data_IF_493064382042
#
_entry.id   IF_493064382042
#
_cell.length_a   1.000
_cell.length_b   1.000
_cell.length_c   1.000
_cell.angle_alpha   90.00
_cell.angle_beta   90.00
_cell.angle_gamma   90.00
#
_symmetry.space_group_name_H-M   'P 1'
#
loop_
_entity.id
_entity.type
_entity.pdbx_description
1 polymer ?
#
# COMPACT_ATOMS: atom_id res chain seq x y z
N UNK A 1 -11.04 36.87 -45.82
CA UNK A 1 -10.75 37.05 -44.19
C UNK A 1 -11.55 36.13 -43.69
N UNK A 2 -12.73 35.73 -43.89
CA UNK A 2 -13.56 34.02 -43.35
C UNK A 2 -12.47 33.08 -42.95
N UNK A 3 -11.94 32.37 -43.81
CA UNK A 3 -11.18 31.05 -43.70
C UNK A 3 -10.02 31.11 -42.26
N UNK A 4 -9.30 32.25 -42.40
CA UNK A 4 -8.67 32.60 -41.04
C UNK A 4 -8.92 32.50 -40.20
N UNK A 5 -10.32 32.87 -39.91
CA UNK A 5 -11.19 32.69 -38.20
C UNK A 5 -11.34 31.58 -38.45
N UNK A 6 -12.15 30.95 -39.17
CA UNK A 6 -12.50 29.41 -39.31
C UNK A 6 -11.44 28.72 -38.53
N UNK A 7 -9.86 28.79 -39.29
CA UNK A 7 -8.61 27.76 -38.98
C UNK A 7 -8.36 28.17 -37.33
N UNK A 8 -8.57 29.65 -36.89
CA UNK A 8 -8.23 29.75 -35.54
C UNK A 8 -9.04 29.05 -34.61
N UNK A 9 -10.85 29.20 -34.88
CA UNK A 9 -11.75 28.91 -34.05
C UNK A 9 -11.05 27.37 -34.11
N UNK A 10 -11.05 26.22 -35.23
CA UNK A 10 -10.72 25.21 -35.16
C UNK A 10 -9.63 25.29 -34.21
N UNK A 11 -8.40 25.23 -34.34
CA UNK A 11 -7.03 25.17 -33.34
C UNK A 11 -7.63 25.78 -32.35
N UNK A 12 -8.13 26.66 -31.69
CA UNK A 12 -8.49 26.74 -30.35
C UNK A 12 -9.27 25.62 -30.11
N UNK A 13 -10.41 25.40 -30.42
CA UNK A 13 -11.36 24.34 -30.10
C UNK A 13 -10.76 22.73 -29.79
N UNK A 14 -9.82 22.55 -30.66
CA UNK A 14 -8.86 21.14 -30.32
C UNK A 14 -8.34 21.31 -29.47
N UNK A 15 -7.50 22.50 -28.89
CA UNK A 15 -6.29 22.70 -28.08
C UNK A 15 -7.52 22.93 -26.74
N UNK A 16 -8.41 23.67 -26.25
CA UNK A 16 -9.86 23.12 -25.07
C UNK A 16 -10.18 21.40 -24.98
N UNK A 17 -10.78 20.93 -26.19
CA UNK A 17 -11.00 19.78 -26.32
C UNK A 17 -9.61 18.56 -25.62
N UNK A 18 -8.64 18.92 -26.62
CA UNK A 18 -6.80 18.28 -25.66
C UNK A 18 -6.70 18.37 -24.21
N UNK A 19 -6.93 19.73 -23.48
CA UNK A 19 -6.96 19.95 -22.06
C UNK A 19 -7.78 19.47 -21.05
N UNK A 20 -9.42 19.22 -22.39
CA UNK A 20 -9.93 18.44 -21.31
C UNK A 20 -9.84 16.57 -21.31
N UNK A 21 -9.25 16.39 -22.27
CA UNK A 21 -8.98 14.67 -21.94
C UNK A 21 -7.52 14.57 -21.71
N UNK A 22 -6.99 15.31 -21.40
CA UNK A 22 -5.55 15.42 -20.40
C UNK A 22 -6.15 15.79 -18.90
N UNK A 23 -6.79 16.35 -18.52
CA UNK A 23 -7.54 16.78 -17.47
C UNK A 23 -8.69 15.61 -16.51
N UNK A 24 -8.88 14.65 -17.73
CA UNK A 24 -9.93 13.43 -16.92
C UNK A 24 -9.15 12.37 -16.94
N UNK A 25 -7.68 12.49 -17.51
CA UNK A 25 -7.05 11.22 -17.21
C UNK A 25 -6.37 11.31 -16.19
N UNK A 26 -5.86 12.54 -15.56
CA UNK A 26 -5.14 13.04 -14.16
C UNK A 26 -6.38 12.68 -13.26
N UNK A 27 -7.72 13.01 -13.23
CA UNK A 27 -8.55 12.70 -12.52
C UNK A 27 -8.57 11.26 -11.85
N UNK A 28 -8.72 9.93 -13.17
CA UNK A 28 -8.36 8.87 -12.77
C UNK A 28 -7.23 8.02 -12.35
N UNK A 29 -6.43 9.14 -11.62
CA UNK A 29 -5.42 8.16 -11.65
C UNK A 29 -5.55 8.53 -9.38
N UNK A 30 -6.10 9.51 -9.04
CA UNK A 30 -6.23 10.17 -7.73
C UNK A 30 -7.32 9.72 -6.68
N UNK A 31 -8.15 8.22 -6.78
CA UNK A 31 -8.70 7.45 -5.83
C UNK A 31 -8.08 6.87 -5.15
N UNK A 32 -6.77 7.10 -4.35
CA UNK A 32 -6.52 6.35 -3.67
C UNK A 32 -7.37 6.56 -1.88
N UNK A 33 -7.29 5.33 -1.41
CA UNK A 33 -8.07 5.29 -0.22
C UNK A 33 -7.11 6.16 0.39
N UNK A 34 -8.04 7.36 1.16
CA UNK A 34 -7.17 7.68 2.63
C UNK A 34 -6.44 6.97 3.21
N UNK A 35 -5.12 7.00 3.85
CA UNK A 35 -4.43 5.92 4.49
C UNK A 35 -5.20 6.07 6.20
N UNK A 36 -5.60 4.82 6.75
CA UNK A 36 -6.45 4.69 7.70
C UNK A 36 -5.36 5.77 9.00
N UNK A 37 -3.77 5.63 8.45
CA UNK A 37 -2.94 6.75 9.35
C UNK A 37 -1.97 6.76 7.92
N UNK A 38 -1.11 8.10 8.57
CA UNK A 38 0.33 8.08 7.54
C UNK A 38 1.06 6.72 7.31
N UNK A 39 0.71 5.65 7.76
CA UNK A 39 1.73 4.72 7.90
C UNK A 39 0.69 3.20 7.24
N UNK A 40 -0.21 3.40 7.43
CA UNK A 40 -1.32 2.69 6.93
C UNK A 40 -2.27 2.55 5.65
N UNK A 41 -2.63 1.43 5.46
CA UNK A 41 -3.39 1.59 3.87
C UNK A 41 -4.41 0.27 3.97
N UNK A 42 -5.00 0.58 3.41
CA UNK A 42 -6.15 -0.57 2.78
C UNK A 42 -6.05 -1.01 1.51
N UNK A 43 -5.81 -1.89 1.59
CA UNK A 43 -5.17 -1.87 -0.29
C UNK A 43 -5.80 -3.28 -0.85
N UNK A 44 -6.55 -3.23 -2.00
CA UNK A 44 -7.36 -3.98 -2.69
C UNK A 44 -6.53 -4.26 -4.07
N UNK A 45 -6.93 -5.32 -4.59
CA UNK A 45 -7.00 -6.20 -6.17
C UNK A 45 -6.42 -5.21 -6.77
N UNK A 46 -7.31 -3.56 -6.88
CA UNK A 46 -7.09 -2.77 -8.32
C UNK A 46 -5.76 -1.92 -7.48
N UNK A 47 -5.37 -1.85 -6.07
CA UNK A 47 -4.31 -1.08 -6.19
C UNK A 47 -3.41 -1.55 -5.45
N UNK A 48 -3.12 -2.93 -5.24
CA UNK A 48 -2.29 -3.84 -4.68
C UNK A 48 -0.73 -3.83 -5.86
N UNK A 49 -0.86 -3.73 -7.07
CA UNK A 49 0.13 -3.06 -7.53
C UNK A 49 1.05 -1.86 -7.22
N UNK A 50 -0.13 -0.75 -7.20
CA UNK A 50 1.23 0.57 -7.13
C UNK A 50 0.71 0.93 -5.32
N UNK A 51 0.03 -0.01 -4.47
CA UNK A 51 0.45 0.51 -3.39
C UNK A 51 1.35 -0.30 -2.62
N UNK A 52 1.59 -1.53 -3.14
CA UNK A 52 2.55 -2.70 -2.53
C UNK A 52 3.70 -2.91 -3.43
N UNK A 53 3.63 -3.21 -4.97
CA UNK A 53 4.86 -3.87 -5.53
C UNK A 53 6.07 -2.07 -6.28
N UNK A 54 4.93 -1.30 -6.34
CA UNK A 54 6.03 0.13 -6.76
C UNK A 54 6.31 0.80 -6.06
N UNK A 55 5.15 1.12 -4.58
CA UNK A 55 6.07 1.43 -3.38
C UNK A 55 7.08 0.36 -2.41
N UNK A 56 6.97 -0.76 -2.59
CA UNK A 56 7.95 -1.65 -2.32
C UNK A 56 9.54 -1.52 -3.04
N UNK A 57 9.45 -0.60 -3.92
CA UNK A 57 10.86 -0.30 -4.60
C UNK A 57 11.68 0.73 -3.90
N UNK A 58 11.26 1.57 -3.29
CA UNK A 58 11.35 3.16 -2.47
C UNK A 58 11.58 2.32 -1.29
N UNK A 59 10.52 2.13 -0.45
CA UNK A 59 10.04 1.20 1.38
C UNK A 59 9.79 0.20 0.88
N UNK A 60 10.21 -0.60 2.08
CA UNK A 60 9.14 -1.68 2.30
C UNK A 60 8.23 -1.77 2.78
N UNK A 61 7.00 -2.77 2.05
CA UNK A 61 5.77 -2.85 2.75
C UNK A 61 5.75 -4.40 3.19
N UNK A 62 5.33 -3.87 4.42
CA UNK A 62 4.43 -5.42 5.50
C UNK A 62 2.66 -5.45 4.94
N UNK A 63 2.45 -6.27 4.21
CA UNK A 63 1.40 -6.92 4.01
C UNK A 63 0.70 -7.33 5.01
N UNK A 64 -0.37 -7.24 5.60
CA UNK A 64 -1.02 -8.27 6.11
C UNK A 64 -2.95 -8.30 6.03
N UNK A 65 -2.67 -9.65 5.67
CA UNK A 65 -3.36 -10.17 5.09
C UNK A 65 -4.73 -11.46 6.29
N UNK A 66 -5.38 -10.32 6.68
CA UNK A 66 -7.02 -10.66 7.52
C UNK A 66 -7.91 -10.94 7.50
N UNK A 67 -9.08 -11.27 8.02
CA UNK A 67 -10.09 -11.37 7.85
C UNK A 67 -10.79 -10.80 8.76
N UNK A 68 -11.98 -10.23 9.01
CA UNK A 68 -12.95 -9.40 10.35
C UNK A 68 -13.81 -10.58 11.63
N UNK A 69 -13.71 -11.90 11.13
CA UNK A 69 -14.24 -12.96 12.14
C UNK A 69 -12.80 -13.70 12.60
N UNK A 70 -11.81 -13.04 12.33
CA UNK A 70 -10.24 -14.05 12.57
C UNK A 70 -9.80 -13.42 14.15
N UNK A 71 -9.97 -13.98 15.01
CA UNK A 71 -9.76 -13.58 16.08
C UNK A 71 -8.29 -13.58 16.48
N UNK A 72 -7.01 -14.15 16.14
CA UNK A 72 -5.62 -14.04 16.63
C UNK A 72 -5.56 -12.61 15.41
N UNK A 73 -6.28 -12.22 14.27
CA UNK A 73 -6.26 -10.86 13.28
C UNK A 73 -6.65 -10.17 14.55
N UNK A 74 -7.02 -9.53 15.27
CA UNK A 74 -7.52 -8.90 15.86
C UNK A 74 -6.18 -8.30 17.08
N UNK A 75 -5.61 -9.16 17.50
CA UNK A 75 -4.23 -9.10 18.56
C UNK A 75 -3.00 -8.40 17.09
N UNK A 76 -3.02 -9.10 16.72
CA UNK A 76 -1.78 -8.92 15.57
C UNK A 76 -1.65 -7.05 15.26
N UNK A 77 -3.23 -7.18 14.90
CA UNK A 77 -3.56 -5.44 13.84
C UNK A 77 -3.15 -4.68 14.99
N UNK A 78 -3.38 -4.34 15.81
CA UNK A 78 -3.15 -3.21 16.68
C UNK A 78 -1.60 -2.84 17.05
N UNK A 79 -0.96 -4.49 16.85
CA UNK A 79 0.60 -4.29 16.96
C UNK A 79 1.51 -3.96 15.77
N UNK A 80 0.78 -4.52 14.75
CA UNK A 80 1.33 -3.69 13.73
C UNK A 80 1.27 -2.21 13.31
N UNK A 81 0.03 -1.86 13.69
CA UNK A 81 -0.46 -0.55 13.64
C UNK A 81 0.24 0.62 14.18
N UNK A 82 0.76 0.33 15.67
CA UNK A 82 1.76 0.51 16.54
C UNK A 82 2.46 0.72 15.82
N UNK A 83 3.67 -0.76 15.78
CA UNK A 83 4.96 -0.91 15.08
C UNK A 83 5.30 0.29 13.41
N UNK A 84 3.92 0.12 12.84
CA UNK A 84 4.08 1.70 11.67
C UNK A 84 4.21 2.69 12.03
N UNK A 85 3.49 3.37 12.71
CA UNK A 85 3.84 4.45 13.50
C UNK A 85 4.69 4.85 14.87
N UNK A 86 5.38 4.03 15.03
CA UNK A 86 6.81 4.18 15.40
C UNK A 86 7.85 3.74 14.63
N UNK A 87 7.67 2.94 13.47
CA UNK A 87 9.04 3.31 12.77
C UNK A 87 8.97 4.35 11.89
N UNK A 88 7.61 5.43 11.76
CA UNK A 88 7.81 6.79 11.31
C UNK A 88 7.68 6.90 9.39
N UNK A 89 7.06 5.75 8.82
CA UNK A 89 7.43 5.31 7.59
C UNK A 89 8.64 4.74 7.00
N UNK A 90 9.22 4.35 7.42
CA UNK A 90 10.69 3.06 7.47
C UNK A 90 9.84 1.95 6.82
N UNK A 91 8.36 1.66 7.01
CA UNK A 91 8.20 0.67 6.14
C UNK A 91 6.31 1.07 5.79
N UNK A 92 5.78 0.84 4.68
CA UNK A 92 4.03 0.93 4.77
C UNK A 92 3.54 -0.30 5.23
N UNK A 93 2.44 -0.36 6.31
CA UNK A 93 1.77 -1.67 6.28
C UNK A 93 0.12 -1.13 6.00
N UNK A 94 0.41 -2.22 4.74
CA UNK A 94 -0.61 -2.33 3.63
C UNK A 94 -1.23 -3.94 3.97
N UNK A 95 -3.06 -3.57 4.50
CA UNK A 95 -4.54 -4.54 4.93
C UNK A 95 -4.99 -5.04 3.93
N UNK A 96 -5.04 -6.39 3.84
CA UNK A 96 -5.65 -6.90 2.70
C UNK A 96 -6.84 -7.81 3.50
N UNK A 97 -8.30 -7.24 3.24
CA UNK A 97 -9.38 -8.51 3.92
C UNK A 97 -9.50 -9.26 2.96
N UNK A 98 -8.82 -10.89 3.24
CA UNK A 98 -9.16 -11.54 2.27
C UNK A 98 -10.49 -12.07 1.97
N UNK A 99 -11.01 -11.89 2.47
CA UNK A 99 -12.76 -11.89 2.29
C UNK A 99 -13.40 -11.35 0.95
N UNK A 100 -12.93 -9.89 1.13
CA UNK A 100 -13.10 -8.80 0.11
C UNK A 100 -12.07 -9.22 -0.97
N UNK A 101 -11.20 -9.57 -0.91
CA UNK A 101 -10.19 -9.61 -1.68
C UNK A 101 -9.49 -10.97 -2.05
N UNK A 102 -10.40 -12.03 -2.30
CA UNK A 102 -9.78 -13.45 -2.08
C UNK A 102 -9.13 -13.65 -3.66
N UNK A 103 -8.99 -13.31 -4.79
CA UNK A 103 -8.00 -13.08 -5.52
C UNK A 103 -6.39 -13.12 -5.20
N UNK A 104 -6.28 -11.85 -4.56
CA UNK A 104 -5.07 -11.51 -3.94
C UNK A 104 -4.68 -12.57 -2.70
N UNK A 105 -5.77 -13.11 -1.89
CA UNK A 105 -5.70 -14.59 -1.31
C UNK A 105 -5.11 -15.87 -1.66
N UNK A 106 -5.28 -15.61 -3.10
CA UNK A 106 -5.03 -17.19 -4.17
C UNK A 106 -3.77 -16.51 -4.90
N UNK A 107 -3.67 -15.71 -5.00
CA UNK A 107 -2.04 -14.96 -6.10
C UNK A 107 -1.05 -15.54 -4.91
N UNK A 108 -1.29 -15.00 -3.94
CA UNK A 108 -0.34 -15.16 -2.35
C UNK A 108 -0.37 -16.18 -2.04
N UNK A 109 -1.20 -17.81 -1.91
CA UNK A 109 -1.04 -18.52 -1.40
C UNK A 109 -1.48 -18.89 0.15
N UNK A 110 -2.63 -17.48 0.30
CA UNK A 110 -2.68 -16.91 1.96
C UNK A 110 -3.81 -18.48 2.38
N UNK A 111 -3.40 -19.16 3.35
CA UNK A 111 -3.76 -20.35 3.86
C UNK A 111 -4.60 -20.25 5.04
N UNK A 112 -3.98 -19.10 6.07
CA UNK A 112 -4.06 -19.09 7.03
C UNK A 112 -4.29 -17.16 7.38
N UNK A 113 -5.03 -17.36 8.44
CA UNK A 113 -4.73 -15.46 8.92
C UNK A 113 -4.35 -15.33 10.36
N UNK A 114 -4.31 -14.53 10.95
CA UNK A 114 -3.07 -13.58 9.95
C UNK A 114 -1.71 -13.98 9.25
N UNK A 115 -1.78 -13.80 7.84
CA UNK A 115 -0.19 -14.36 7.14
C UNK A 115 0.21 -12.58 6.82
N UNK A 116 1.64 -12.36 7.11
CA UNK A 116 2.13 -11.14 6.61
C UNK A 116 3.04 -11.51 5.93
N UNK A 117 2.89 -10.61 4.81
CA UNK A 117 3.90 -10.83 3.73
C UNK A 117 5.21 -9.46 3.97
N UNK A 118 6.37 -9.48 3.79
CA UNK A 118 7.05 -8.34 3.53
C UNK A 118 7.49 -8.00 2.34
N UNK A 119 6.65 -7.16 1.53
CA UNK A 119 8.02 -6.84 -0.15
C UNK A 119 8.40 -5.85 -0.09
N UNK A 120 9.91 -6.03 -1.18
CA UNK A 120 10.62 -5.15 -1.08
C UNK A 120 11.26 -5.46 -2.55
N UNK A 121 11.60 -4.35 -3.27
CA UNK A 121 11.94 -4.12 -4.77
C UNK A 121 10.83 -4.85 -5.88
N UNK A 122 9.74 -4.69 -5.69
CA UNK A 122 8.42 -5.55 -6.35
C UNK A 122 8.23 -6.68 -5.99
N UNK A 123 9.00 -7.76 -4.89
CA UNK A 123 8.82 -8.82 -4.86
C UNK A 123 8.65 -9.63 -3.30
N UNK A 124 8.00 -10.30 -2.96
CA UNK A 124 8.05 -11.27 -1.58
C UNK A 124 9.49 -11.59 -1.28
N UNK A 125 10.05 -11.04 0.07
CA UNK A 125 11.28 -11.42 0.52
C UNK A 125 11.04 -12.29 1.66
N UNK A 126 10.26 -11.93 2.87
CA UNK A 126 9.77 -13.01 3.89
C UNK A 126 8.54 -13.00 4.38
N UNK A 127 8.05 -13.55 5.15
CA UNK A 127 6.91 -14.16 5.28
C UNK A 127 6.61 -14.46 6.99
N UNK A 128 5.89 -14.12 7.42
CA UNK A 128 5.39 -15.06 9.03
C UNK A 128 3.55 -15.55 9.33
N UNK A 129 3.13 -16.09 9.64
CA UNK A 129 2.21 -16.83 9.84
C UNK A 129 1.89 -16.89 11.25
N UNK A 130 0.50 -16.43 11.80
CA UNK A 130 0.18 -16.37 13.06
C UNK A 130 0.03 -14.92 13.85
N UNK A 131 -0.45 -15.03 14.63
CA UNK A 131 -0.41 -13.88 15.42
C UNK A 131 0.94 -13.57 16.62
N UNK A 132 1.58 -12.22 16.20
CA UNK A 132 3.08 -12.62 16.94
C UNK A 132 2.98 -11.49 17.96
N UNK A 133 3.33 -11.23 19.36
CA UNK A 133 3.82 -9.96 19.77
C UNK A 133 4.92 -9.24 19.62
N UNK A 134 4.48 -7.67 20.07
CA UNK A 134 5.71 -7.00 19.03
C UNK A 134 6.93 -7.14 19.26
N UNK A 135 7.90 -7.78 20.31
CA UNK A 135 9.02 -8.16 20.28
C UNK A 135 9.59 -8.83 19.18
N UNK A 136 8.52 -10.16 18.47
CA UNK A 136 8.65 -10.76 17.71
C UNK A 136 8.25 -10.26 16.50
N UNK A 137 7.28 -9.34 16.20
CA UNK A 137 7.40 -8.51 15.25
C UNK A 137 8.52 -7.71 14.37
N UNK A 138 9.02 -7.11 15.66
CA UNK A 138 10.57 -6.15 15.57
C UNK A 138 11.64 -6.89 15.30
N UNK A 139 12.17 -7.98 15.76
CA UNK A 139 12.76 -9.03 15.49
C UNK A 139 12.56 -9.44 13.93
N UNK A 140 11.26 -9.82 13.31
CA UNK A 140 11.07 -10.38 12.04
C UNK A 140 11.93 -8.82 10.99
N UNK A 141 11.41 -8.08 11.20
CA UNK A 141 11.36 -6.70 10.91
C UNK A 141 12.72 -6.53 10.44
N UNK A 142 13.50 -6.51 11.98
CA UNK A 142 15.14 -6.40 11.91
C UNK A 142 15.92 -7.04 11.26
N UNK A 143 15.74 -8.60 11.05
CA UNK A 143 16.33 -9.58 10.41
C UNK A 143 16.08 -9.50 9.06
N UNK A 144 15.16 -8.53 8.74
CA UNK A 144 14.70 -8.12 6.85
C UNK A 144 15.18 -6.44 6.57
N UNK A 145 16.33 -6.13 7.54
CA UNK A 145 16.96 -4.73 7.37
C UNK A 145 15.80 -3.75 7.38
N UNK A 146 14.57 -3.84 8.07
CA UNK A 146 13.30 -2.68 8.32
C UNK A 146 13.74 -2.33 9.74
N UNK A 147 14.80 -1.37 9.96
CA UNK A 147 14.90 -1.05 11.42
C UNK A 147 14.30 0.54 11.73
N UNK A 148 13.98 0.45 13.39
CA UNK A 148 13.07 1.96 13.57
C UNK A 148 14.06 3.01 13.27
N UNK A 149 13.47 4.26 13.16
CA UNK A 149 14.24 5.22 13.21
C UNK A 149 15.24 5.56 14.46
N UNK A 150 16.53 6.11 14.28
CA UNK A 150 18.04 6.20 15.19
C UNK A 150 17.15 7.00 16.60
N UNK A 151 16.18 7.47 16.30
CA UNK A 151 15.70 8.26 17.79
C UNK A 151 15.14 6.97 18.99
N UNK A 152 14.67 5.93 18.22
CA UNK A 152 14.04 4.79 19.12
C UNK A 152 15.33 3.65 19.25
N UNK A 153 15.98 3.55 18.92
CA UNK A 153 16.84 2.72 18.74
C UNK A 153 17.86 2.89 19.97
N UNK A 154 17.87 3.57 20.96
CA UNK A 154 19.10 4.22 21.97
C UNK A 154 17.78 3.42 23.21
N UNK A 155 16.76 3.35 22.79
CA UNK A 155 16.11 3.02 24.16
C UNK A 155 16.18 1.25 24.70
N UNK A 156 16.61 0.45 23.37
CA UNK A 156 16.62 -0.95 24.20
C UNK A 156 17.80 -1.65 24.48
#
# INVERSE_FOLDING_TARGET
>A
MHIVIFVLLAFVAGMLLHRQLVRTREAKVTAMPPPLSSYEASVTTATFTTMVLETSTDKPVLVDFYAAWCRPCHYLGPVLAEMAKNYKGNFLLAKVDVDAEPSLANTYSIKSMPTVLLFRDGRRVAEFVGARQEHSVRFFLAQNGVLPPAEEAADV
#
